data_IF_491465487108
#
_entry.id   IF_491465487108
#
_cell.length_a   1.000
_cell.length_b   1.000
_cell.length_c   1.000
_cell.angle_alpha   90.00
_cell.angle_beta   90.00
_cell.angle_gamma   90.00
#
_symmetry.space_group_name_H-M   'P 1'
#
loop_
_entity.id
_entity.type
_entity.pdbx_description
1 polymer ?
#
# COMPACT_ATOMS: atom_id res chain seq x y z
N UNK A 1 33.60 4.08 -42.76
CA UNK A 1 32.45 3.72 -42.27
C UNK A 1 31.94 3.15 -41.36
N UNK A 2 32.85 3.05 -40.59
CA UNK A 2 32.30 2.58 -39.08
C UNK A 2 32.20 3.43 -37.67
N UNK A 3 32.48 5.18 -38.18
CA UNK A 3 32.40 6.38 -37.42
C UNK A 3 31.20 6.10 -37.45
N UNK A 4 29.98 6.20 -38.70
CA UNK A 4 28.83 6.45 -38.58
C UNK A 4 27.87 5.67 -37.35
N UNK A 5 28.38 4.09 -37.76
CA UNK A 5 27.44 3.41 -37.07
C UNK A 5 28.27 3.65 -34.71
N UNK A 6 29.25 3.92 -34.81
CA UNK A 6 29.54 4.67 -33.43
C UNK A 6 28.68 5.48 -32.86
N UNK A 7 28.26 6.32 -33.32
CA UNK A 7 27.33 7.53 -33.12
C UNK A 7 26.34 6.63 -32.99
N UNK A 8 26.09 5.76 -33.63
CA UNK A 8 24.12 5.84 -33.46
C UNK A 8 24.44 4.28 -32.06
N UNK A 9 25.57 3.98 -32.07
CA UNK A 9 25.83 3.08 -30.76
C UNK A 9 25.70 3.66 -29.35
N UNK A 10 26.54 5.29 -29.47
CA UNK A 10 26.67 6.01 -28.28
C UNK A 10 24.76 6.33 -27.83
N UNK A 11 23.98 6.91 -28.97
CA UNK A 11 23.12 7.16 -28.96
C UNK A 11 21.94 6.37 -28.63
N UNK A 12 22.07 5.24 -29.23
CA UNK A 12 21.18 4.36 -28.65
C UNK A 12 21.74 3.45 -26.98
N UNK A 13 22.97 3.55 -26.65
CA UNK A 13 22.97 3.27 -25.12
C UNK A 13 22.46 4.56 -24.23
N UNK A 14 22.59 5.89 -24.76
CA UNK A 14 22.50 7.32 -23.88
C UNK A 14 20.27 6.98 -24.18
N UNK A 15 19.94 7.08 -24.56
CA UNK A 15 18.75 6.30 -24.91
C UNK A 15 17.99 5.31 -23.95
N UNK A 16 18.58 4.06 -23.63
CA UNK A 16 18.59 3.18 -22.95
C UNK A 16 18.78 3.97 -21.43
N UNK A 17 19.88 4.44 -21.12
CA UNK A 17 19.77 5.08 -20.25
C UNK A 17 18.90 6.22 -19.64
N UNK A 18 18.45 6.93 -20.43
CA UNK A 18 17.40 7.74 -20.41
C UNK A 18 15.63 7.33 -19.32
N UNK A 19 15.96 6.01 -20.40
CA UNK A 19 14.52 4.91 -20.26
C UNK A 19 15.26 4.41 -19.23
N UNK A 20 15.86 3.94 -18.49
CA UNK A 20 16.26 3.13 -17.07
C UNK A 20 15.88 4.49 -15.83
N UNK A 21 16.22 6.00 -16.27
CA UNK A 21 16.58 6.50 -15.40
C UNK A 21 15.16 7.30 -15.43
N UNK A 22 14.14 7.62 -16.07
CA UNK A 22 12.91 8.01 -16.13
C UNK A 22 12.08 6.74 -15.27
N UNK A 23 12.36 5.36 -15.55
CA UNK A 23 11.53 4.19 -15.52
C UNK A 23 11.91 4.10 -13.72
N UNK A 24 13.55 4.56 -13.06
CA UNK A 24 13.61 4.67 -11.47
C UNK A 24 12.81 5.83 -11.23
N UNK A 25 13.08 7.42 -12.11
CA UNK A 25 12.71 8.12 -11.14
C UNK A 25 10.98 7.88 -10.90
N UNK A 26 10.27 6.97 -11.79
CA UNK A 26 8.98 6.83 -11.18
C UNK A 26 8.64 5.75 -10.84
N UNK A 27 9.98 4.86 -10.49
CA UNK A 27 9.69 3.86 -9.35
C UNK A 27 9.44 4.48 -7.36
N UNK A 28 8.45 4.73 -7.61
CA UNK A 28 7.95 5.51 -6.25
C UNK A 28 9.18 5.21 -5.22
N UNK A 29 9.47 5.61 -4.69
CA UNK A 29 10.42 5.67 -3.43
C UNK A 29 9.86 4.56 -2.47
N UNK A 30 10.17 3.35 -2.21
CA UNK A 30 9.78 2.05 -0.96
C UNK A 30 9.85 3.53 -0.08
N UNK A 31 9.17 3.78 0.59
CA UNK A 31 8.46 4.62 1.89
C UNK A 31 8.45 3.18 2.54
N UNK A 32 8.73 3.51 3.70
CA UNK A 32 8.84 2.30 4.96
C UNK A 32 7.09 2.49 4.28
N UNK A 33 6.35 1.27 4.15
CA UNK A 33 5.43 0.68 4.00
C UNK A 33 4.18 1.32 4.75
N UNK A 34 3.14 2.58 4.72
CA UNK A 34 2.47 2.27 5.18
C UNK A 34 1.68 0.65 6.05
N UNK A 35 1.69 -0.59 5.43
CA UNK A 35 1.87 -1.59 5.31
C UNK A 35 2.87 -2.07 6.63
N UNK A 36 3.95 -1.54 6.40
CA UNK A 36 4.71 -2.20 7.51
C UNK A 36 4.77 -1.54 8.96
N UNK A 37 4.08 -0.38 8.95
CA UNK A 37 3.62 0.71 9.99
C UNK A 37 2.49 -0.83 10.85
N UNK A 38 1.40 -0.35 9.86
CA UNK A 38 -0.07 -0.95 10.45
C UNK A 38 0.88 -2.68 10.75
N UNK A 39 1.61 -3.69 9.99
CA UNK A 39 2.01 -4.80 9.89
C UNK A 39 2.11 -4.86 12.02
N UNK A 40 3.36 -3.60 11.95
CA UNK A 40 4.13 -3.32 13.12
C UNK A 40 3.22 -3.33 14.57
N UNK A 41 2.31 -2.61 14.16
CA UNK A 41 0.91 -2.39 15.69
C UNK A 41 0.21 -3.50 15.58
N UNK A 42 -0.08 -3.89 14.70
CA UNK A 42 -1.23 -5.09 14.18
C UNK A 42 -0.73 -6.47 14.21
N UNK A 43 0.94 -6.75 15.08
CA UNK A 43 1.30 -7.90 14.28
C UNK A 43 0.41 -9.47 14.63
N UNK A 44 -0.76 -9.78 15.43
CA UNK A 44 -1.91 -10.60 15.47
C UNK A 44 -2.33 -10.76 14.34
N UNK A 45 -2.33 -9.70 13.51
CA UNK A 45 -3.83 -9.95 12.44
C UNK A 45 -3.02 -9.53 11.39
N UNK A 46 -2.83 -10.41 10.25
CA UNK A 46 -2.71 -10.19 9.01
C UNK A 46 -2.75 -8.84 8.02
N UNK A 47 -1.71 -8.32 7.72
CA UNK A 47 -1.63 -6.98 6.78
C UNK A 47 -1.79 -7.16 5.58
N UNK A 48 -2.57 -6.91 4.54
CA UNK A 48 -2.17 -7.32 3.44
C UNK A 48 -2.48 -5.67 2.79
N UNK A 49 -1.61 -5.37 1.73
CA UNK A 49 -1.71 -4.04 1.06
C UNK A 49 -2.00 -4.84 -0.67
N UNK A 50 -2.94 -4.27 -0.91
CA UNK A 50 -3.92 -4.30 -2.53
C UNK A 50 -4.26 -3.21 -3.00
N UNK A 51 -3.25 -2.45 -4.23
CA UNK A 51 -4.03 -1.55 -4.99
C UNK A 51 -4.43 0.21 -4.08
N UNK A 52 -3.92 0.29 -3.28
CA UNK A 52 -3.86 1.30 -2.09
C UNK A 52 -4.75 1.35 -1.46
N UNK A 53 -5.07 -0.03 -1.22
CA UNK A 53 -5.68 0.29 0.28
C UNK A 53 -5.19 -1.15 1.20
N UNK A 54 -5.33 -1.29 2.62
CA UNK A 54 -4.90 -1.87 3.14
C UNK A 54 -5.85 -2.78 3.83
N UNK A 55 -5.94 -4.26 4.39
CA UNK A 55 -6.51 -5.19 4.61
C UNK A 55 -6.02 -5.61 5.76
N UNK A 56 -6.78 -5.75 7.15
CA UNK A 56 -6.46 -6.18 8.02
C UNK A 56 -7.08 -7.52 8.68
N UNK A 57 -6.66 -8.80 8.18
CA UNK A 57 -7.41 -9.61 8.13
C UNK A 57 -7.03 -10.78 9.73
N UNK A 58 -7.68 -11.66 10.30
CA UNK A 58 -7.85 -12.39 11.14
C UNK A 58 -6.79 -13.09 11.20
N UNK A 59 -5.62 -14.01 11.48
CA UNK A 59 -5.10 -15.18 10.95
C UNK A 59 -6.17 -16.70 11.37
N UNK A 60 -6.44 -16.99 10.81
CA UNK A 60 -7.99 -18.14 11.52
C UNK A 60 -6.30 -19.43 10.43
N UNK A 61 -5.89 -20.52 11.54
CA UNK A 61 -4.61 -21.24 11.43
C UNK A 61 -5.12 -22.25 10.31
N UNK A 62 -7.03 -22.83 10.21
CA UNK A 62 -7.95 -23.48 9.11
C UNK A 62 -8.64 -22.97 8.28
N UNK A 63 -9.04 -21.68 8.48
CA UNK A 63 -10.26 -21.09 8.11
C UNK A 63 -9.88 -20.14 6.86
N UNK A 64 -10.63 -19.49 6.05
CA UNK A 64 -10.90 -18.20 5.33
C UNK A 64 -9.99 -16.96 6.64
N UNK A 65 -9.20 -16.19 6.43
CA UNK A 65 -8.96 -15.24 7.22
C UNK A 65 -10.45 -14.33 6.74
N UNK A 66 -10.83 -14.03 8.19
CA UNK A 66 -11.74 -13.44 8.10
C UNK A 66 -11.18 -11.64 8.07
N UNK A 67 -11.99 -11.13 6.98
CA UNK A 67 -11.62 -9.71 6.51
C UNK A 67 -12.07 -9.12 7.81
N UNK A 68 -11.31 -8.08 8.72
CA UNK A 68 -11.55 -7.06 9.81
C UNK A 68 -12.01 -5.88 9.36
N UNK A 69 -10.80 -5.32 9.08
CA UNK A 69 -10.78 -3.94 8.74
C UNK A 69 -10.06 -3.77 7.16
N UNK A 70 -11.35 -3.49 6.31
CA UNK A 70 -10.36 -2.55 5.27
C UNK A 70 -9.95 -0.56 5.31
N UNK A 71 -8.96 -0.76 5.09
CA UNK A 71 -8.53 0.65 5.16
C UNK A 71 -8.07 1.40 3.76
N UNK A 72 -8.81 2.21 3.14
CA UNK A 72 -8.97 2.63 1.61
C UNK A 72 -8.23 4.18 1.84
N UNK A 73 -7.60 4.58 1.23
CA UNK A 73 -6.83 6.63 0.79
C UNK A 73 -7.80 6.93 -0.23
N UNK A 74 -8.39 7.74 -0.38
CA UNK A 74 -9.11 8.23 -1.01
C UNK A 74 -9.12 10.19 -1.15
N UNK A 75 -8.20 10.97 -1.66
CA UNK A 75 -7.77 12.50 -0.86
C UNK A 75 -9.19 12.42 -1.65
N UNK A 76 -10.55 11.93 -2.83
CA UNK A 76 -11.84 12.93 -3.30
C UNK A 76 -12.33 12.24 -2.02
N UNK A 77 -12.58 11.57 -1.22
CA UNK A 77 -13.46 11.30 -0.28
C UNK A 77 -13.19 11.53 0.95
N UNK A 78 -14.26 11.97 1.77
CA UNK A 78 -13.86 12.67 3.09
C UNK A 78 -13.99 11.13 4.10
N UNK A 79 -13.37 11.56 5.24
CA UNK A 79 -13.35 10.06 6.26
C UNK A 79 -14.73 9.45 6.26
N UNK A 80 -15.29 8.36 5.67
CA UNK A 80 -16.74 7.26 6.17
C UNK A 80 -16.00 6.26 6.56
N UNK A 81 -16.97 5.69 6.94
CA UNK A 81 -17.12 4.15 8.24
C UNK A 81 -17.90 3.31 6.97
N UNK A 82 -17.91 2.02 7.00
CA UNK A 82 -19.04 1.31 5.97
C UNK A 82 -18.59 0.07 6.82
N UNK A 83 -19.53 -0.68 7.55
CA UNK A 83 -19.31 -1.74 8.44
C UNK A 83 -20.83 -2.73 7.35
N UNK A 84 -19.79 -3.70 6.88
CA UNK A 84 -20.59 -5.11 5.90
C UNK A 84 -20.12 -6.21 6.95
N UNK A 85 -21.51 -6.58 7.51
CA UNK A 85 -21.27 -7.56 8.67
C UNK A 85 -20.25 -7.45 9.70
N UNK A 86 -19.48 -8.40 9.27
CA UNK A 86 -18.05 -8.47 10.84
C UNK A 86 -17.05 -7.71 9.63
N UNK A 87 -17.11 -7.00 8.34
CA UNK A 87 -16.05 -6.38 7.86
C UNK A 87 -16.47 -5.09 8.10
N UNK A 88 -15.28 -3.97 8.34
CA UNK A 88 -15.91 -2.50 8.63
C UNK A 88 -14.58 -1.95 7.48
N UNK A 89 -15.02 -0.96 6.71
CA UNK A 89 -14.31 -0.14 5.35
C UNK A 89 -14.37 1.08 6.00
N UNK A 90 -12.97 1.39 6.42
CA UNK A 90 -12.30 2.81 6.36
C UNK A 90 -12.23 3.57 5.63
N UNK A 91 -12.49 4.49 5.08
CA UNK A 91 -11.80 5.57 3.79
C UNK A 91 -11.37 6.63 4.44
N UNK A 92 -10.01 6.75 4.09
CA UNK A 92 -9.59 8.28 4.61
C UNK A 92 -9.22 8.97 3.76
N UNK A 93 -9.23 10.45 4.09
CA UNK A 93 -9.07 11.59 2.54
C UNK A 93 -7.56 11.72 2.38
N UNK A 94 -6.69 10.78 3.78
CA UNK A 94 -4.92 11.22 4.05
C UNK A 94 -4.95 9.55 4.64
N UNK A 95 -3.20 9.65 4.58
CA UNK A 95 -2.91 8.80 5.55
C UNK A 95 -3.47 8.59 6.85
N UNK A 96 -4.00 8.03 7.77
CA UNK A 96 -4.22 8.08 8.97
C UNK A 96 -2.95 8.04 9.79
N UNK A 97 -2.90 8.21 10.88
CA UNK A 97 -1.88 8.13 11.70
C UNK A 97 -1.83 6.86 12.58
N UNK A 98 -1.00 6.31 13.29
CA UNK A 98 -1.05 5.12 14.15
C UNK A 98 -2.42 5.31 15.31
N UNK A 99 -2.05 5.94 15.72
CA UNK A 99 -2.77 7.00 16.82
C UNK A 99 -4.68 7.02 16.53
N UNK A 100 -4.79 7.10 15.03
CA UNK A 100 -6.10 7.78 14.55
C UNK A 100 -6.47 6.64 14.71
N UNK A 101 -5.91 5.35 13.82
CA UNK A 101 -6.20 4.23 14.01
C UNK A 101 -6.79 3.44 15.39
N UNK A 102 -5.64 3.11 16.15
CA UNK A 102 -6.02 2.48 17.09
C UNK A 102 -7.03 2.90 17.67
N UNK A 103 -7.77 4.24 17.44
CA UNK A 103 -8.95 4.87 18.42
C UNK A 103 -10.11 4.42 17.16
N UNK A 104 -10.05 4.30 16.16
CA UNK A 104 -10.89 3.57 14.86
C UNK A 104 -10.90 2.52 15.31
N UNK A 105 -10.17 1.42 15.27
CA UNK A 105 -10.08 -0.02 15.42
C UNK A 105 -9.99 -0.74 16.27
N UNK A 106 -9.89 0.05 17.63
CA UNK A 106 -10.42 -0.44 19.11
C UNK A 106 -11.48 -1.07 19.19
N UNK A 107 -12.86 -0.40 18.63
CA UNK A 107 -14.12 -1.11 18.56
C UNK A 107 -14.13 -2.54 17.80
N UNK A 108 -13.57 -2.82 16.84
CA UNK A 108 -13.87 -3.76 16.48
C UNK A 108 -12.67 -4.81 16.02
N UNK A 109 -11.41 -4.29 16.78
CA UNK A 109 -10.36 -5.48 17.28
C UNK A 109 -10.26 -6.40 18.90
N UNK A 110 -11.18 -5.35 19.54
CA UNK A 110 -11.17 -5.72 20.72
C UNK A 110 -11.62 -7.01 21.61
N UNK A 111 -12.29 -7.66 20.50
CA UNK A 111 -13.23 -9.05 20.85
C UNK A 111 -12.31 -10.28 19.96
N UNK A 112 -10.93 -10.13 19.99
CA UNK A 112 -10.31 -11.33 19.60
C UNK A 112 -9.22 -11.54 21.15
#
# INVERSE_FOLDING_TARGET
MMDKYWVVAIVVVFCIFLVIYTQRANASPSKISFKDMVQKEFSQYHVIERSQTIMICEVSDDHQPDELVLIRIDPNQKKNMRSFGRRVTFTYPKQPSLREMRKDFAPYLQNS
#
